data_IF_920744315753
#
_entry.id   IF_920744315753
#
_cell.length_a   1.000
_cell.length_b   1.000
_cell.length_c   1.000
_cell.angle_alpha   90.00
_cell.angle_beta   90.00
_cell.angle_gamma   90.00
#
_symmetry.space_group_name_H-M   'P 1'
#
loop_
_entity.id
_entity.type
_entity.pdbx_description
1 polymer ?
#
# COMPACT_ATOMS: atom_id res chain seq x y z
N UNK A 1 6.29 -2.59 10.60
CA UNK A 1 5.19 -1.11 10.96
C UNK A 1 5.26 -0.11 10.40
N UNK A 2 4.15 0.64 9.94
CA UNK A 2 4.40 1.68 9.44
C UNK A 2 3.77 3.05 10.14
N UNK A 3 4.82 3.79 9.88
CA UNK A 3 4.39 5.04 10.92
C UNK A 3 4.15 6.19 10.13
N UNK A 4 3.68 7.50 10.94
CA UNK A 4 3.61 8.61 10.19
C UNK A 4 5.21 9.34 9.99
N UNK A 5 6.26 8.99 10.64
CA UNK A 5 7.66 9.71 10.66
C UNK A 5 7.57 8.72 8.83
N UNK A 6 7.55 7.63 8.84
CA UNK A 6 8.12 6.69 7.68
C UNK A 6 7.51 7.30 6.63
N UNK A 7 6.39 7.59 6.72
CA UNK A 7 5.30 7.85 5.48
C UNK A 7 6.39 9.64 5.23
N UNK A 8 5.86 10.68 6.31
CA UNK A 8 6.30 11.99 5.93
C UNK A 8 8.27 12.07 5.01
N UNK A 9 9.06 10.83 5.74
CA UNK A 9 10.17 10.60 4.90
C UNK A 9 10.47 10.45 3.70
N UNK A 10 9.37 9.75 2.95
CA UNK A 10 9.70 9.45 2.04
C UNK A 10 9.68 10.35 0.81
N UNK A 11 10.56 10.33 0.12
CA UNK A 11 10.94 11.02 -1.24
C UNK A 11 9.98 10.67 -2.18
N UNK A 12 9.95 11.89 -3.17
CA UNK A 12 8.62 11.84 -4.26
C UNK A 12 9.33 10.72 -5.49
N UNK A 13 10.41 10.24 -5.28
CA UNK A 13 10.89 8.97 -6.37
C UNK A 13 10.80 7.88 -5.64
N UNK A 14 10.45 7.94 -4.23
CA UNK A 14 10.60 6.56 -3.59
C UNK A 14 9.16 6.01 -3.59
N UNK A 15 8.75 4.42 -3.13
CA UNK A 15 7.89 4.19 -2.32
C UNK A 15 8.53 3.17 -1.35
N UNK A 16 7.21 3.14 -0.18
CA UNK A 16 6.81 2.56 0.84
C UNK A 16 6.18 1.42 0.78
N UNK A 17 7.26 0.49 0.45
CA UNK A 17 6.17 -1.51 -0.01
C UNK A 17 6.08 -2.24 1.46
N UNK A 18 5.42 -3.06 1.28
CA UNK A 18 4.72 -3.92 2.63
C UNK A 18 4.38 -4.84 1.68
N UNK A 19 5.28 -6.06 1.88
CA UNK A 19 4.54 -7.47 0.86
C UNK A 19 4.80 -8.63 2.23
N UNK A 20 4.01 -9.27 2.28
CA UNK A 20 3.68 -10.74 2.99
C UNK A 20 2.17 -11.44 3.05
N UNK A 21 2.10 -12.20 4.04
CA UNK A 21 1.26 -13.09 3.91
C UNK A 21 0.89 -13.17 5.60
N UNK A 22 -0.59 -13.53 5.63
CA UNK A 22 -1.32 -13.95 7.31
C UNK A 22 -2.25 -15.06 6.80
N UNK A 23 -2.41 -16.14 7.50
CA UNK A 23 -3.84 -16.98 7.12
C UNK A 23 -3.81 -17.66 5.75
N UNK A 24 -2.90 -17.67 5.10
CA UNK A 24 -3.09 -17.79 3.53
C UNK A 24 -3.28 -16.93 2.79
N UNK A 25 -3.61 -15.58 3.38
CA UNK A 25 -3.73 -14.37 2.14
C UNK A 25 -2.17 -14.02 1.96
N UNK A 26 -2.27 -13.52 1.01
CA UNK A 26 -0.51 -12.28 0.90
C UNK A 26 -1.77 -11.07 0.39
N UNK A 27 -0.71 -10.45 0.87
CA UNK A 27 -0.71 -8.82 0.13
C UNK A 27 0.48 -8.34 0.00
N UNK A 28 0.11 -7.12 -0.92
CA UNK A 28 1.48 -6.14 -1.15
C UNK A 28 0.41 -4.97 -1.35
N UNK A 29 1.67 -4.00 -0.53
CA UNK A 29 0.50 -2.46 -0.52
C UNK A 29 1.94 -1.49 -0.64
N UNK A 30 1.75 -0.57 -1.49
CA UNK A 30 2.81 0.60 -1.55
C UNK A 30 2.07 1.73 -1.18
N UNK A 31 3.25 2.41 -0.86
CA UNK A 31 2.82 4.27 -0.46
C UNK A 31 3.34 5.00 -1.54
N UNK A 32 3.29 5.77 -2.21
CA UNK A 32 4.03 6.66 -2.75
C UNK A 32 3.37 8.44 -3.04
N UNK A 33 4.35 8.97 -3.32
CA UNK A 33 3.48 10.74 -3.29
C UNK A 33 2.57 10.73 -4.80
N UNK A 34 1.74 11.80 -4.50
CA UNK A 34 1.18 12.23 -5.21
C UNK A 34 1.19 13.35 -5.42
N UNK A 35 1.40 14.09 -4.32
CA UNK A 35 2.05 15.71 -4.16
C UNK A 35 3.02 16.03 -3.29
N UNK A 36 3.52 17.37 -3.09
CA UNK A 36 4.56 17.18 -2.08
C UNK A 36 3.53 17.02 -0.45
N UNK A 37 2.06 17.08 -0.24
CA UNK A 37 1.82 16.80 1.29
C UNK A 37 0.67 15.52 0.82
N UNK A 38 0.31 15.35 -0.25
CA UNK A 38 -0.52 14.43 -0.41
C UNK A 38 0.72 12.85 -0.72
N UNK A 39 -0.29 11.88 -0.28
CA UNK A 39 0.25 10.34 -0.69
C UNK A 39 -1.02 9.34 -0.95
N UNK A 40 -0.88 8.28 -1.47
CA UNK A 40 -1.98 7.66 -2.01
C UNK A 40 -1.16 6.00 -1.44
N UNK A 41 -2.02 5.22 -0.83
CA UNK A 41 -2.02 3.70 -0.83
C UNK A 41 -2.62 2.88 -1.91
N UNK A 42 -1.59 1.83 -2.41
CA UNK A 42 -2.05 1.05 -3.76
C UNK A 42 -2.00 -0.08 -3.00
N UNK A 43 -2.79 -0.92 -3.66
CA UNK A 43 -2.43 -2.73 -2.61
C UNK A 43 -3.23 -3.41 -3.07
N UNK A 44 -2.94 -4.71 -3.30
CA UNK A 44 -3.48 -6.03 -3.79
C UNK A 44 -3.32 -7.29 -2.32
N UNK A 45 -4.83 -7.43 -2.36
CA UNK A 45 -5.23 -8.95 -1.67
C UNK A 45 -5.18 -10.07 -2.47
N UNK A 46 -4.48 -11.09 -2.33
CA UNK A 46 -4.90 -12.32 -2.84
C UNK A 46 -5.18 -12.83 -1.58
N UNK A 47 -7.13 -13.51 -1.64
CA UNK A 47 -6.98 -14.36 -0.33
C UNK A 47 -6.89 -15.53 -0.72
N UNK A 48 -6.90 -16.39 0.53
CA UNK A 48 -6.82 -18.04 0.63
C UNK A 48 -7.34 -18.91 -0.36
N UNK A 49 -8.85 -18.57 -0.84
CA UNK A 49 -9.16 -18.85 -1.92
C UNK A 49 -9.19 -18.90 -3.25
N UNK A 50 -7.84 -17.32 -3.69
CA UNK A 50 -7.63 -17.32 -4.77
C UNK A 50 -8.36 -16.20 -4.98
N UNK A 51 -9.08 -15.54 -4.68
CA UNK A 51 -9.56 -14.13 -4.52
C UNK A 51 -8.87 -12.86 -4.25
N UNK A 52 -9.00 -12.09 -5.92
CA UNK A 52 -8.07 -11.04 -5.64
C UNK A 52 -8.86 -9.90 -5.79
N UNK A 53 -8.45 -8.69 -4.76
CA UNK A 53 -8.83 -7.34 -3.73
C UNK A 53 -7.87 -6.60 -4.03
N UNK A 54 -8.18 -5.79 -5.32
CA UNK A 54 -7.23 -4.21 -5.66
C UNK A 54 -7.93 -3.25 -4.54
N UNK A 55 -6.68 -2.39 -3.81
CA UNK A 55 -6.91 -1.28 -2.99
C UNK A 55 -6.44 0.05 -3.46
N UNK A 56 -7.31 1.10 -3.11
CA UNK A 56 -6.83 2.36 -3.25
C UNK A 56 -7.19 3.43 -2.53
N UNK A 57 -6.57 4.14 -1.83
CA UNK A 57 -6.77 4.87 -0.95
C UNK A 57 -7.07 6.14 -1.72
N UNK A 58 -6.82 6.67 -2.71
CA UNK A 58 -6.86 7.97 -3.66
C UNK A 58 -5.82 8.80 -2.63
N UNK A 59 -5.76 10.07 -3.17
CA UNK A 59 -4.78 10.87 -2.64
C UNK A 59 -5.21 11.62 -1.05
N UNK A 60 -4.60 11.56 -0.29
CA UNK A 60 -4.41 11.63 1.18
C UNK A 60 -3.71 12.61 1.79
N UNK A 61 -3.94 13.15 3.20
CA UNK A 61 -2.99 13.67 3.74
C UNK A 61 -2.07 12.06 5.03
N UNK A 62 -0.92 12.37 5.58
CA UNK A 62 -0.44 11.59 5.76
C UNK A 62 -1.33 10.80 7.11
N UNK A 63 -1.38 11.75 7.89
CA UNK A 63 -2.77 11.26 9.13
C UNK A 63 -3.30 10.23 8.69
N UNK A 64 -4.56 10.63 7.76
CA UNK A 64 -5.44 10.33 6.84
C UNK A 64 -5.04 8.88 6.52
N UNK A 65 -3.37 8.96 5.71
CA UNK A 65 -3.35 7.54 5.05
C UNK A 65 -2.92 6.72 6.19
N UNK A 66 -2.48 7.08 7.09
CA UNK A 66 -1.92 6.09 8.54
C UNK A 66 -3.29 5.36 9.47
N UNK A 67 -4.48 5.93 8.95
CA UNK A 67 -5.50 5.75 9.63
C UNK A 67 -6.00 4.77 8.83
N UNK A 68 -6.34 4.92 7.42
CA UNK A 68 -6.71 3.99 6.24
C UNK A 68 -5.60 2.62 6.39
N UNK A 69 -4.59 2.65 6.50
CA UNK A 69 -3.61 1.82 6.53
C UNK A 69 -4.18 0.71 7.43
N UNK A 70 -4.20 1.65 9.03
CA UNK A 70 -4.28 0.73 10.31
C UNK A 70 -6.08 0.24 9.88
N UNK A 71 -6.84 0.89 9.44
CA UNK A 71 -8.30 -0.16 9.21
C UNK A 71 -8.34 -1.09 8.40
N UNK A 72 -7.65 -0.95 6.91
CA UNK A 72 -7.45 -1.87 6.33
C UNK A 72 -6.55 -3.30 6.65
N UNK A 73 -5.57 -3.14 7.79
CA UNK A 73 -5.21 -4.41 8.01
C UNK A 73 -5.90 -4.67 9.33
N UNK A 74 -6.95 -3.90 9.70
CA UNK A 74 -8.19 -4.41 11.02
C UNK A 74 -8.55 -5.67 10.82
N UNK A 75 -8.67 -6.25 9.35
CA UNK A 75 -8.86 -7.36 8.85
C UNK A 75 -7.83 -8.90 9.55
N UNK A 76 -6.50 -8.35 8.93
CA UNK A 76 -5.80 -9.19 9.19
C UNK A 76 -4.22 -8.81 10.36
N UNK A 77 -4.63 -8.78 11.55
CA UNK A 77 -4.02 -8.27 12.65
C UNK A 77 -2.60 -8.42 13.03
N UNK A 78 -1.89 -9.52 11.98
CA UNK A 78 -0.65 -9.75 12.05
C UNK A 78 0.39 -8.90 11.32
N UNK A 79 -0.52 -8.56 10.01
CA UNK A 79 -0.20 -7.18 8.88
C UNK A 79 0.62 -6.30 9.45
N UNK A 80 0.03 -5.67 10.65
CA UNK A 80 0.24 -4.52 11.06
C UNK A 80 2.33 -4.79 11.65
N UNK A 81 2.27 -6.29 11.89
CA UNK A 81 4.04 -6.24 12.12
C UNK A 81 4.84 -6.52 11.16
N UNK A 82 4.46 -6.37 9.72
CA UNK A 82 5.22 -6.93 8.71
C UNK A 82 5.99 -5.46 8.49
N UNK A 83 7.19 -5.57 8.05
CA UNK A 83 8.19 -4.45 7.67
C UNK A 83 8.01 -4.17 6.38
N UNK A 84 7.89 -2.52 6.89
CA UNK A 84 7.67 -1.44 5.36
C UNK A 84 9.53 -1.23 4.47
N UNK A 85 9.48 -1.61 3.68
CA UNK A 85 11.09 -0.96 3.30
C UNK A 85 10.82 -0.16 1.98
N UNK A 86 11.73 0.59 2.39
CA UNK A 86 11.87 1.83 1.36
C UNK A 86 12.73 2.03 0.07
N UNK A 87 12.28 2.01 -0.93
CA UNK A 87 13.33 1.77 -2.26
C UNK A 87 12.78 2.64 -3.38
N UNK A 88 12.97 2.79 -4.54
CA UNK A 88 12.74 3.59 -5.75
C UNK A 88 11.73 3.19 -6.79
N UNK A 89 11.12 3.96 -7.40
CA UNK A 89 9.89 3.70 -8.24
C UNK A 89 10.49 2.81 -9.41
N UNK A 90 10.74 1.55 -8.91
CA UNK A 90 11.67 0.79 -10.15
C UNK A 90 10.52 0.05 -10.88
N UNK A 91 10.60 -0.50 -12.15
CA UNK A 91 9.48 -0.94 -13.34
C UNK A 91 8.64 -1.97 -12.76
N UNK A 92 9.16 -2.62 -12.04
CA UNK A 92 8.20 -3.87 -11.74
C UNK A 92 6.99 -2.91 -10.43
N UNK A 93 7.55 -2.19 -9.94
CA UNK A 93 6.43 -0.86 -8.67
C UNK A 93 5.73 -0.52 -9.76
N UNK A 94 6.20 0.02 -10.70
CA UNK A 94 5.42 0.88 -11.93
C UNK A 94 4.47 -0.13 -12.45
N UNK A 95 4.72 -1.11 -13.04
CA UNK A 95 3.97 -2.19 -13.57
C UNK A 95 2.39 -2.46 -12.32
N UNK A 96 3.09 -2.66 -11.27
CA UNK A 96 1.62 -2.81 -10.17
C UNK A 96 1.22 -1.64 -9.91
N UNK A 97 1.66 -0.59 -9.50
CA UNK A 97 0.85 0.62 -9.85
C UNK A 97 -0.34 0.87 -10.98
N UNK A 98 -0.18 0.57 -12.04
CA UNK A 98 -0.69 0.46 -13.21
C UNK A 98 -1.80 -0.61 -13.22
N UNK A 99 -1.10 -1.51 -12.58
CA UNK A 99 -2.10 -2.88 -12.23
C UNK A 99 -3.30 -2.71 -11.74
N UNK A 100 -3.23 -2.24 -10.69
CA UNK A 100 -3.73 -1.42 -9.55
C UNK A 100 -4.90 -0.89 -9.94
N UNK A 101 -4.60 0.43 -10.63
CA UNK A 101 -5.06 1.33 -11.12
C UNK A 101 -6.02 0.93 -11.87
N UNK A 102 -5.75 0.53 -12.77
CA UNK A 102 -6.82 -0.77 -13.63
C UNK A 102 -8.01 -1.36 -13.48
N UNK A 103 -7.83 -1.73 -12.30
CA UNK A 103 -8.61 -2.91 -11.64
C UNK A 103 -9.36 -2.05 -10.66
N UNK A 104 -9.13 -0.85 -10.59
CA UNK A 104 -9.90 0.21 -9.43
C UNK A 104 -10.83 0.91 -10.30
N UNK A 105 -10.64 1.83 -11.50
CA UNK A 105 -11.17 2.45 -12.28
C UNK A 105 -12.33 1.83 -12.81
N UNK A 106 -12.16 0.00 -12.68
CA UNK A 106 -13.36 -0.52 -13.63
C UNK A 106 -14.55 -1.05 -12.99
N UNK A 107 -14.86 -0.32 -11.24
CA UNK A 107 -15.91 -0.65 -10.24
C UNK A 107 -16.59 0.43 -10.06
#
# INVERSE_FOLDING_TARGET
MITLHKINSLAEHQVLECVGQESGDTFRIIVKHTSPSHYEALGKVTLSNADTHYQSSGPMTPDLLLQWLNTLFDRWPGAKTIPWAVHDLDEKTQQFVREVRKATEAV
#
